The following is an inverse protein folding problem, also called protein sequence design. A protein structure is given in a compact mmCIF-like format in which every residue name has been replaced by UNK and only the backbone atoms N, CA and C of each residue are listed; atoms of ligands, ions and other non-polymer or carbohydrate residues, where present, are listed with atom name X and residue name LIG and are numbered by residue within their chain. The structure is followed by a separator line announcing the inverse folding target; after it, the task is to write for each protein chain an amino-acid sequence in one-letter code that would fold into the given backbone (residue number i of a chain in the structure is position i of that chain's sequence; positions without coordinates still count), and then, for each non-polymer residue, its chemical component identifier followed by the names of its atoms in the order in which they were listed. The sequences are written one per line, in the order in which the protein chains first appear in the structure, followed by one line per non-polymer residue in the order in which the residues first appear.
data_IF_318152858732
#
_entry.id   IF_318152858732
#
_cell.length_a   1.000
_cell.length_b   1.000
_cell.length_c   1.000
_cell.angle_alpha   90.00
_cell.angle_beta   90.00
_cell.angle_gamma   90.00
#
_symmetry.space_group_name_H-M   'P 1'
#
loop_
_entity.id
_entity.type
_entity.pdbx_description
1 polymer ?
#
# COMPACT_ATOMS: atom_id res chain seq x y z
N UNK A 1 -22.94 -3.41 -10.34
CA UNK A 1 -22.69 -4.09 -9.68
C UNK A 1 -23.66 -5.92 -10.08
N UNK A 2 -25.05 -5.32 -10.10
CA UNK A 2 -25.97 -6.84 -10.31
C UNK A 2 -25.58 -7.43 -11.76
N UNK A 3 -25.48 -6.78 -12.67
CA UNK A 3 -24.95 -7.64 -13.93
C UNK A 3 -23.63 -8.33 -13.90
N UNK A 4 -22.85 -7.62 -12.93
CA UNK A 4 -21.39 -8.10 -12.67
C UNK A 4 -21.00 -8.95 -11.89
N UNK A 5 -22.13 -9.76 -11.13
CA UNK A 5 -22.19 -10.62 -10.25
C UNK A 5 -21.00 -9.79 -9.10
N UNK A 6 -20.85 -8.38 -8.74
CA UNK A 6 -20.28 -8.37 -7.87
C UNK A 6 -20.60 -8.25 -6.35
N UNK A 7 -19.84 -8.58 -5.32
CA UNK A 7 -20.09 -8.62 -3.99
C UNK A 7 -20.63 -6.79 -3.53
N UNK A 8 -21.91 -7.13 -2.90
CA UNK A 8 -22.27 -5.59 -2.28
C UNK A 8 -21.24 -5.57 -1.31
N UNK A 9 -20.25 -4.66 -0.77
CA UNK A 9 -19.42 -4.67 0.48
C UNK A 9 -19.44 -3.69 1.42
N UNK A 10 -19.92 -2.49 0.48
CA UNK A 10 -20.01 -1.31 1.17
C UNK A 10 -21.04 -0.66 2.25
N UNK A 11 -20.90 -0.42 3.49
CA UNK A 11 -21.56 0.13 4.04
C UNK A 11 -21.86 2.08 4.14
N UNK A 12 -23.03 2.01 4.16
CA UNK A 12 -23.22 4.04 4.35
C UNK A 12 -22.88 4.41 6.06
N UNK A 13 -22.50 4.05 6.50
CA UNK A 13 -22.57 4.02 8.18
C UNK A 13 -21.43 3.23 8.49
N UNK A 14 -19.53 3.48 9.10
CA UNK A 14 -18.96 2.60 9.63
C UNK A 14 -19.15 1.62 11.17
N UNK A 15 -19.95 2.80 11.55
CA UNK A 15 -20.73 2.21 12.70
C UNK A 15 -22.17 0.97 12.55
N UNK A 16 -22.71 1.72 12.49
CA UNK A 16 -24.47 0.67 12.24
C UNK A 16 -24.29 0.05 10.97
N UNK A 17 -23.48 0.44 9.56
CA UNK A 17 -23.22 -1.24 9.25
C UNK A 17 -24.20 -1.43 7.98
N UNK A 18 -25.09 -0.69 8.01
CA UNK A 18 -25.85 -0.74 6.85
C UNK A 18 -25.58 -0.88 5.75
N UNK A 19 -25.96 -1.64 4.78
CA UNK A 19 -25.22 -2.10 3.48
C UNK A 19 -25.92 -1.21 2.51
N UNK A 20 -24.89 -0.60 1.47
CA UNK A 20 -25.57 0.38 0.75
C UNK A 20 -26.15 -0.29 -0.63
N UNK A 21 -26.14 -1.51 -1.00
CA UNK A 21 -26.77 -1.91 -1.94
C UNK A 21 -26.07 -2.05 -3.64
N UNK A 22 -25.33 -0.79 -3.41
CA UNK A 22 -24.48 -0.19 -4.49
C UNK A 22 -23.36 0.19 -4.71
N UNK A 23 -22.61 -0.67 -3.94
CA UNK A 23 -20.98 -0.25 -3.42
C UNK A 23 -20.70 0.99 -3.53
N UNK A 24 -21.82 2.22 -3.46
CA UNK A 24 -21.55 3.48 -3.36
C UNK A 24 -21.45 4.18 -1.89
N UNK A 25 -20.22 5.91 -1.43
CA UNK A 25 -19.48 6.08 -2.72
C UNK A 25 -18.03 5.97 -2.67
N UNK A 26 -17.46 5.59 -3.66
CA UNK A 26 -16.66 5.27 -4.41
C UNK A 26 -15.08 6.40 -3.63
N UNK A 27 -14.30 5.67 -3.55
CA UNK A 27 -12.63 6.74 -2.60
C UNK A 27 -12.51 7.50 -4.08
N UNK A 28 -12.28 8.64 -4.27
CA UNK A 28 -12.04 9.22 -5.29
C UNK A 28 -11.12 10.38 -4.66
N UNK A 29 -9.78 10.33 -5.18
CA UNK A 29 -8.28 11.23 -4.70
C UNK A 29 -8.36 12.44 -6.28
N UNK A 30 -8.56 13.62 -6.30
CA UNK A 30 -7.98 14.28 -7.90
C UNK A 30 -6.42 14.95 -7.47
N UNK A 31 -6.02 15.28 -8.61
CA UNK A 31 -4.68 15.62 -8.58
C UNK A 31 -4.77 16.45 -9.84
N UNK A 32 -4.48 17.91 -9.62
CA UNK A 32 -4.78 19.00 -10.67
C UNK A 32 -3.08 19.31 -11.39
N UNK A 33 -3.22 18.66 -12.71
CA UNK A 33 -2.13 18.78 -13.77
C UNK A 33 -2.22 19.67 -14.55
N UNK A 34 -1.20 20.66 -15.25
CA UNK A 34 -1.21 21.36 -16.37
C UNK A 34 -1.65 20.75 -17.39
N UNK A 35 -2.32 21.44 -18.32
CA UNK A 35 -3.33 21.00 -19.42
C UNK A 35 -4.26 20.73 -19.76
N UNK A 36 -5.19 20.31 -20.77
CA UNK A 36 -6.41 19.80 -20.87
C UNK A 36 -6.88 18.33 -21.34
N UNK A 37 -6.07 17.89 -20.81
CA UNK A 37 -5.87 16.12 -20.50
C UNK A 37 -6.61 15.59 -19.18
N UNK A 38 -7.12 14.23 -19.08
CA UNK A 38 -8.06 13.62 -18.13
C UNK A 38 -7.45 12.58 -18.03
N UNK A 39 -6.81 12.24 -16.86
CA UNK A 39 -6.04 10.59 -16.70
C UNK A 39 -7.18 10.05 -15.81
N UNK A 40 -7.66 8.74 -15.81
CA UNK A 40 -8.45 8.23 -14.93
C UNK A 40 -7.63 7.11 -14.71
N UNK A 41 -7.55 6.64 -13.24
CA UNK A 41 -6.75 5.38 -12.36
C UNK A 41 -7.89 4.73 -11.77
N UNK A 42 -8.04 3.34 -12.33
CA UNK A 42 -9.08 2.93 -11.12
C UNK A 42 -8.47 1.58 -10.63
N UNK A 43 -8.31 1.59 -9.57
CA UNK A 43 -7.48 0.66 -8.63
C UNK A 43 -8.44 0.03 -7.45
N UNK A 44 -8.63 -1.25 -7.73
CA UNK A 44 -9.45 -2.36 -7.27
C UNK A 44 -8.96 -2.67 -6.47
N UNK A 45 -9.53 -2.77 -4.97
CA UNK A 45 -8.63 -2.96 -3.93
C UNK A 45 -9.38 -3.83 -2.43
N UNK A 46 -8.66 -5.20 -2.27
CA UNK A 46 -9.48 -5.78 -1.30
C UNK A 46 -9.17 -4.98 -0.12
N UNK A 47 -9.98 -5.15 0.71
CA UNK A 47 -10.35 -4.47 2.12
C UNK A 47 -9.41 -5.34 2.98
N UNK A 48 -9.47 -6.86 2.44
CA UNK A 48 -8.49 -7.11 3.90
C UNK A 48 -7.32 -7.02 3.92
N UNK A 49 -6.79 -6.85 2.89
CA UNK A 49 -5.72 -6.95 2.87
C UNK A 49 -4.92 -4.85 3.09
N UNK A 50 -6.14 -3.87 2.88
CA UNK A 50 -6.58 -3.16 3.12
C UNK A 50 -6.42 -2.75 4.92
N UNK A 51 -6.78 -3.58 5.45
CA UNK A 51 -7.02 -3.75 7.23
C UNK A 51 -5.80 -4.09 7.43
N UNK A 52 -4.77 -4.82 7.05
CA UNK A 52 -3.55 -5.25 7.32
C UNK A 52 -2.66 -3.86 7.12
N UNK A 53 -2.59 -2.64 6.54
CA UNK A 53 -2.38 -1.57 6.11
C UNK A 53 -1.73 -0.78 7.21
N UNK A 54 -0.68 -0.05 7.56
CA UNK A 54 -0.27 0.59 9.01
C UNK A 54 0.63 2.02 8.45
N UNK A 55 0.36 2.75 9.57
CA UNK A 55 0.91 4.34 9.41
C UNK A 55 1.95 4.12 10.54
N UNK A 56 3.31 4.56 10.36
CA UNK A 56 4.10 4.84 11.46
C UNK A 56 4.52 6.76 11.40
N UNK A 57 4.30 6.87 12.23
CA UNK A 57 4.96 8.58 12.64
C UNK A 57 6.80 8.50 13.62
N UNK A 58 7.78 8.00 12.07
CA UNK A 58 8.80 7.76 13.05
C UNK A 58 9.67 9.15 13.16
N UNK A 59 11.10 8.74 13.79
CA UNK A 59 11.83 10.43 14.24
C UNK A 59 12.73 9.95 13.34
N UNK A 60 12.85 10.89 12.68
CA UNK A 60 14.43 11.26 11.61
C UNK A 60 15.32 10.64 12.00
N UNK A 61 15.59 10.42 13.42
CA UNK A 61 17.14 9.53 13.88
C UNK A 61 17.28 7.98 13.17
N UNK A 62 15.37 7.63 13.06
CA UNK A 62 15.28 6.25 12.86
C UNK A 62 15.73 5.49 12.18
N UNK A 63 15.42 6.94 10.69
CA UNK A 63 16.47 6.64 9.38
C UNK A 63 15.72 5.52 8.29
N UNK A 64 16.59 5.10 7.53
CA UNK A 64 16.19 4.24 6.51
C UNK A 64 16.10 2.42 7.34
N UNK A 65 16.92 2.49 8.44
CA UNK A 65 16.62 1.26 8.81
C UNK A 65 15.50 1.15 9.52
N UNK A 66 14.82 2.19 10.32
CA UNK A 66 12.93 2.45 10.79
C UNK A 66 12.51 2.25 9.72
N UNK A 67 12.58 2.59 8.45
CA UNK A 67 11.66 2.53 7.52
C UNK A 67 11.65 1.06 7.04
N UNK A 68 12.62 0.04 7.07
CA UNK A 68 12.74 -1.13 7.09
C UNK A 68 11.60 -1.96 7.88
N UNK A 69 12.32 -1.65 9.47
CA UNK A 69 11.84 -2.14 10.66
C UNK A 69 10.21 -2.27 10.69
N UNK A 70 9.47 -0.82 9.97
CA UNK A 70 8.31 -0.70 9.93
C UNK A 70 7.81 -1.36 8.98
N UNK A 71 7.96 -1.66 7.68
CA UNK A 71 7.60 -2.26 6.54
C UNK A 71 7.91 -4.00 6.90
N UNK A 72 8.69 -4.29 8.16
CA UNK A 72 8.68 -5.73 7.86
C UNK A 72 8.13 -6.14 9.04
N UNK A 73 7.26 -5.23 10.56
CA UNK A 73 6.90 -5.07 11.04
C UNK A 73 5.41 -5.85 10.51
N UNK A 74 5.21 -4.69 9.33
CA UNK A 74 3.78 -4.41 8.82
C UNK A 74 3.42 -5.77 8.51
N UNK A 75 4.24 -6.05 7.91
CA UNK A 75 3.95 -7.66 6.92
C UNK A 75 4.09 -8.65 8.11
N UNK A 76 4.81 -9.02 8.92
CA UNK A 76 4.92 -9.78 9.91
C UNK A 76 3.54 -9.94 10.62
N UNK A 77 2.83 -8.90 11.30
CA UNK A 77 1.78 -8.70 11.68
C UNK A 77 0.17 -9.33 10.79
N UNK A 78 0.29 -8.92 9.46
CA UNK A 78 -0.66 -8.72 8.13
C UNK A 78 -0.21 -10.56 8.58
N UNK A 79 0.37 -11.15 8.00
CA UNK A 79 0.39 -12.88 8.11
C UNK A 79 0.02 -13.16 6.56
N UNK A 80 -1.09 -14.48 6.89
CA UNK A 80 -2.19 -14.76 6.17
C UNK A 80 -3.24 -14.03 5.63
N UNK A 81 -3.03 -12.73 6.87
CA UNK A 81 -4.39 -12.01 6.83
C UNK A 81 -4.56 -11.30 5.31
N UNK A 82 -3.43 -10.89 4.83
CA UNK A 82 -3.03 -10.05 3.72
C UNK A 82 -2.68 -10.83 2.60
N UNK A 83 -3.76 -11.89 2.42
CA UNK A 83 -3.87 -13.21 0.65
C UNK A 83 -2.25 -13.16 0.47
N UNK A 84 -1.30 -13.42 1.16
CA UNK A 84 -0.05 -13.36 0.00
C UNK A 84 -0.23 -14.27 -1.04
N UNK A 85 0.56 -14.56 -2.16
CA UNK A 85 1.55 -12.87 -2.25
C UNK A 85 1.01 -11.84 -2.45
N UNK A 86 1.36 -10.77 -1.70
CA UNK A 86 1.27 -9.39 -1.52
C UNK A 86 2.13 -8.52 -2.63
N UNK A 87 1.60 -7.23 -2.79
CA UNK A 87 2.16 -6.02 -3.40
C UNK A 87 2.06 -5.08 -2.21
N UNK A 88 3.22 -4.37 -1.67
CA UNK A 88 3.12 -3.21 -0.77
C UNK A 88 3.35 -1.83 -1.60
N UNK A 89 2.92 -0.93 -1.33
CA UNK A 89 2.97 0.21 -1.09
C UNK A 89 3.35 0.88 -0.15
N UNK A 90 4.67 1.50 -0.75
CA UNK A 90 5.02 2.32 0.59
C UNK A 90 5.24 3.93 0.33
N UNK A 91 4.72 4.82 0.99
CA UNK A 91 4.87 5.86 0.68
C UNK A 91 5.69 7.09 2.27
N UNK A 92 6.79 7.67 1.68
CA UNK A 92 7.69 8.29 2.84
C UNK A 92 7.75 9.27 2.64
N UNK A 93 7.33 10.15 3.90
CA UNK A 93 7.50 11.93 3.72
C UNK A 93 6.16 12.30 3.65
N UNK A 94 6.12 14.15 3.44
CA UNK A 94 5.06 14.81 3.32
C UNK A 94 4.53 15.00 5.28
N UNK A 95 3.22 14.29 5.00
CA UNK A 95 2.69 14.59 6.57
C UNK A 95 1.63 13.36 7.01
N UNK A 96 1.10 13.36 7.47
CA UNK A 96 0.23 12.35 8.02
C UNK A 96 -0.53 11.56 7.15
N UNK A 97 -1.32 12.03 6.34
CA UNK A 97 -2.54 12.03 5.56
C UNK A 97 -1.89 12.10 3.98
N UNK A 98 -0.99 12.55 3.58
CA UNK A 98 0.53 12.65 2.60
C UNK A 98 1.07 11.38 2.30
N UNK A 99 1.69 10.93 3.59
CA UNK A 99 2.62 9.49 3.28
C UNK A 99 1.45 8.68 3.30
N UNK A 100 0.41 7.95 3.47
CA UNK A 100 -1.40 7.64 3.40
C UNK A 100 -1.45 7.73 1.61
N UNK A 101 -1.64 8.70 1.56
CA UNK A 101 -1.56 8.90 -0.03
C UNK A 101 -0.38 8.50 -1.17
N UNK A 102 0.62 8.78 -0.59
CA UNK A 102 1.61 8.01 -1.51
C UNK A 102 1.46 6.89 -1.41
N UNK A 103 1.59 5.67 -0.30
CA UNK A 103 1.22 4.43 -0.45
C UNK A 103 0.30 4.25 -1.25
N UNK A 104 -0.81 4.56 -1.56
CA UNK A 104 -1.75 4.08 -2.57
C UNK A 104 -1.00 4.87 -3.93
N UNK A 105 -0.55 5.66 -4.14
CA UNK A 105 0.00 6.02 -4.91
C UNK A 105 1.14 5.11 -5.74
N UNK A 106 1.73 4.65 -4.81
CA UNK A 106 2.85 3.26 -5.18
C UNK A 106 2.59 1.81 -5.21
N UNK A 107 0.86 1.71 -4.90
CA UNK A 107 0.46 0.60 -5.18
C UNK A 107 -0.20 0.15 -6.81
N UNK A 108 -0.06 1.83 -7.50
CA UNK A 108 -0.70 1.56 -9.04
C UNK A 108 0.30 1.53 -9.78
N UNK A 109 2.26 2.01 -9.29
CA UNK A 109 2.81 1.60 -10.41
C UNK A 109 3.26 0.40 -11.01
N UNK A 110 3.42 0.24 -12.22
CA UNK A 110 3.87 -1.25 -12.58
C UNK A 110 5.43 -1.68 -11.83
N UNK A 111 5.08 -2.84 -11.06
CA UNK A 111 6.20 -3.93 -11.00
C UNK A 111 7.35 -4.04 -11.26
N UNK A 112 7.26 -3.56 -12.80
CA UNK A 112 8.26 -3.63 -13.57
C UNK A 112 9.08 -2.70 -13.41
N UNK A 113 8.81 -0.96 -13.29
CA UNK A 113 9.13 -0.08 -13.03
C UNK A 113 9.73 0.32 -11.50
N UNK A 114 10.81 0.40 -11.44
CA UNK A 114 11.52 0.93 -9.54
C UNK A 114 11.90 2.13 -10.02
N UNK A 115 11.68 2.63 -8.99
CA UNK A 115 11.81 4.20 -8.52
C UNK A 115 13.02 5.23 -9.07
N UNK A 116 12.74 6.14 -10.02
CA UNK A 116 13.66 7.05 -10.57
C UNK A 116 15.32 7.43 -9.94
N UNK A 117 14.71 7.77 -8.62
CA UNK A 117 15.65 7.97 -7.64
C UNK A 117 16.41 6.17 -6.89
N UNK A 118 17.92 6.44 -7.52
CA UNK A 118 18.35 5.61 -7.09
C UNK A 118 18.57 4.76 -5.81
N UNK A 119 18.63 5.90 -4.43
CA UNK A 119 18.75 5.23 -3.16
C UNK A 119 17.37 4.92 -2.86
N UNK A 120 15.93 4.89 -3.07
CA UNK A 120 14.69 4.34 -3.01
C UNK A 120 14.17 3.24 -4.38
N UNK A 121 14.87 3.02 -5.39
CA UNK A 121 15.22 2.10 -6.43
C UNK A 121 16.00 0.70 -4.98
N UNK A 122 16.83 1.36 -4.80
CA UNK A 122 18.09 0.18 -3.73
C UNK A 122 17.43 -0.41 -2.75
N UNK A 123 16.70 1.09 -2.08
CA UNK A 123 15.01 0.30 -0.69
C UNK A 123 14.23 -0.31 -1.52
N UNK A 124 13.66 -0.46 -2.27
CA UNK A 124 12.69 -1.41 -2.72
C UNK A 124 13.23 -2.53 -3.30
N UNK A 125 14.36 -2.39 -3.89
CA UNK A 125 14.71 -3.94 -3.89
C UNK A 125 15.24 -4.91 -2.55
N UNK A 126 15.90 -4.23 -1.59
CA UNK A 126 16.09 -4.67 -0.31
C UNK A 126 15.44 -5.58 0.10
N UNK A 127 13.90 -4.50 0.46
CA UNK A 127 12.60 -4.73 1.00
C UNK A 127 12.17 -6.28 0.68
N UNK A 128 11.83 -6.02 -1.36
CA UNK A 128 11.44 -7.05 -1.47
C UNK A 128 12.41 -8.53 -1.08
N UNK A 129 13.80 -8.38 -1.14
CA UNK A 129 14.26 -9.37 -0.36
C UNK A 129 13.93 -10.07 0.75
N UNK A 130 13.99 -8.67 1.38
CA UNK A 130 13.82 -8.99 3.10
C UNK A 130 12.56 -9.38 3.33
N UNK A 131 11.41 -8.87 3.02
CA UNK A 131 10.00 -9.05 3.27
C UNK A 131 9.75 -10.86 2.57
N UNK A 132 10.86 -10.94 1.45
CA UNK A 132 10.44 -12.82 1.23
C UNK A 132 11.43 -13.82 1.87
N UNK A 133 12.24 -12.93 2.89
CA UNK A 133 12.61 -13.76 3.81
C UNK A 133 12.36 -13.86 5.03
N UNK A 134 11.07 -13.34 5.12
CA UNK A 134 10.47 -13.97 6.58
C UNK A 134 9.22 -15.35 6.53
N UNK A 135 9.56 -16.00 4.85
CA UNK A 135 8.98 -16.92 4.44
C UNK A 135 7.57 -17.35 4.63
N UNK A 136 6.53 -16.18 5.01
CA UNK A 136 4.96 -16.57 5.09
C UNK A 136 4.61 -17.30 3.35
N UNK A 137 4.73 -16.92 2.65
CA UNK A 137 4.89 -17.77 1.19
C UNK A 137 3.31 -17.25 1.05
N UNK A 138 2.48 -17.85 -0.02
CA UNK A 138 1.87 -18.06 -0.96
C UNK A 138 0.20 -18.66 0.39
N UNK A 139 -0.81 -17.57 0.17
CA UNK A 139 -2.07 -18.03 1.23
C UNK A 139 -1.18 -18.29 2.64
N UNK A 140 -0.12 -18.06 3.20
CA UNK A 140 0.45 -18.22 4.66
C UNK A 140 0.60 -19.42 4.86
N UNK A 141 0.95 -20.19 4.35
CA UNK A 141 1.17 -21.82 3.84
C UNK A 141 3.33 -21.78 4.43
N UNK A 142 3.63 -21.09 4.52
CA UNK A 142 5.23 -20.66 4.22
C UNK A 142 5.89 -21.09 2.18
N UNK A 143 7.14 -20.33 2.21
CA UNK A 143 7.32 -20.69 1.20
C UNK A 143 8.36 -19.35 0.80
N UNK A 144 8.95 -19.20 -0.64
CA UNK A 144 9.98 -17.74 -1.02
C UNK A 144 8.97 -17.12 -1.46
N UNK A 145 8.39 -17.03 -1.70
CA UNK A 145 7.21 -15.80 -2.33
C UNK A 145 6.29 -14.94 -1.33
N UNK A 146 6.55 -14.22 -0.67
CA UNK A 146 5.76 -13.39 0.58
C UNK A 146 5.28 -12.59 -0.21
N UNK A 147 6.02 -11.43 -1.25
CA UNK A 147 5.58 -10.34 -1.82
C UNK A 147 6.14 -10.63 -3.80
N UNK A 148 5.25 -9.92 -4.17
CA UNK A 148 5.40 -9.76 -5.71
C UNK A 148 6.51 -8.51 -6.01
N UNK A 149 6.14 -7.37 -5.36
CA UNK A 149 6.65 -6.36 -5.26
C UNK A 149 6.65 -5.12 -4.00
N UNK A 150 7.88 -4.13 -4.04
CA UNK A 150 7.37 -3.50 -3.44
C UNK A 150 7.93 -2.37 -3.99
N UNK A 151 6.96 -1.19 -3.65
CA UNK A 151 7.40 0.18 -4.78
C UNK A 151 6.94 1.61 -3.34
N UNK A 152 7.92 2.40 -3.93
CA UNK A 152 7.98 2.91 -2.75
C UNK A 152 7.56 4.62 -3.11
N UNK A 153 7.01 5.48 -2.83
CA UNK A 153 6.65 6.96 -3.49
C UNK A 153 7.31 8.24 -2.35
N UNK A 154 7.56 9.05 -2.38
CA UNK A 154 8.15 10.09 -1.59
C UNK A 154 7.95 11.32 -2.13
N UNK A 155 7.52 12.19 -0.81
CA UNK A 155 7.75 13.62 -0.58
C UNK A 155 8.38 14.22 0.23
N UNK A 156 8.79 15.52 0.21
CA UNK A 156 9.35 16.24 1.13
C UNK A 156 8.73 16.60 2.46
N UNK A 157 9.57 16.41 3.51
CA UNK A 157 8.91 16.42 5.25
C UNK A 157 9.65 17.37 5.50
N UNK A 158 9.22 17.70 6.84
CA UNK A 158 9.33 18.62 8.33
C UNK A 158 10.63 17.93 8.76
N UNK A 159 11.39 18.54 8.92
CA UNK A 159 12.92 18.27 9.34
C UNK A 159 12.57 17.85 10.88
N UNK A 160 11.47 17.69 11.74
CA UNK A 160 11.47 16.98 12.66
C UNK A 160 10.67 15.64 12.75
N UNK A 161 10.13 15.29 11.37
CA UNK A 161 9.22 13.84 11.20
C UNK A 161 9.76 13.16 10.03
N UNK A 162 9.90 12.05 10.45
CA UNK A 162 9.60 10.60 9.19
C UNK A 162 8.66 9.72 9.35
N UNK A 163 7.45 10.33 8.30
CA UNK A 163 6.15 9.32 8.44
C UNK A 163 6.51 8.51 7.22
N UNK A 164 6.20 7.31 7.64
CA UNK A 164 5.61 6.14 7.03
C UNK A 164 4.08 5.57 6.87
N UNK A 165 4.16 5.06 5.72
CA UNK A 165 2.79 4.46 5.29
C UNK A 165 3.11 3.21 4.75
N UNK A 166 2.25 2.08 5.33
CA UNK A 166 2.67 0.98 4.39
C UNK A 166 1.31 0.34 4.18
N UNK A 167 0.89 0.55 2.48
CA UNK A 167 -0.46 0.06 2.24
C UNK A 167 -0.14 -1.33 1.83
N UNK A 168 -0.78 -2.86 2.18
CA UNK A 168 -0.18 -4.09 1.34
C UNK A 168 -1.71 -3.92 0.35
N UNK A 169 -1.62 -4.68 -0.82
CA UNK A 169 -2.86 -5.07 -1.60
C UNK A 169 -2.33 -6.96 -1.63
N UNK A 170 -3.15 -7.45 -1.82
CA UNK A 170 -3.53 -8.55 -2.13
C UNK A 170 -3.10 -9.23 -3.51
N UNK A 171 -2.90 -10.68 -3.40
CA UNK A 171 -2.27 -10.83 -5.19
C UNK A 171 -3.12 -10.71 -5.57
N UNK A 172 -4.62 -10.30 -5.95
CA UNK A 172 -5.76 -9.84 -6.81
C UNK A 172 -5.14 -8.62 -7.96
N UNK A 173 -4.28 -7.91 -7.69
CA UNK A 173 -3.70 -6.75 -7.97
C UNK A 173 -3.08 -6.65 -8.91
N UNK A 174 -2.27 -7.57 -9.22
CA UNK A 174 -1.48 -8.10 -10.17
C UNK A 174 -1.35 -7.48 -11.73
#
# INVERSE_FOLDING_TARGET
YAEGYLRKSIVSDPLLRVNTKDNTPGVIHYEIVPGDQMEITVAPKGFGSENMSRVYMLKPADGREGVINAVLETVKLAGPNACPPIVLGVGIGGSFEKCTLLAKKALIRNLNIRNHQKHIKELEEELLIKVNQLGIGPGGFGGRITALGVNIETYPTHIAGLPVAINICCHVNR
#
